data_IF_956390574860
#
_entry.id   IF_956390574860
#
_cell.length_a   1.000
_cell.length_b   1.000
_cell.length_c   1.000
_cell.angle_alpha   90.00
_cell.angle_beta   90.00
_cell.angle_gamma   90.00
#
_symmetry.space_group_name_H-M   'P 1'
#
loop_
_entity.id
_entity.type
_entity.pdbx_description
1 polymer ?
#
# COMPACT_ATOMS: atom_id res chain seq x y z
N UNK A 1 2.95 -11.15 18.36
CA UNK A 1 1.80 -11.28 17.62
C UNK A 1 1.72 -10.51 16.81
N UNK A 2 1.75 -11.13 15.22
CA UNK A 2 2.25 -10.19 13.81
C UNK A 2 0.92 -9.46 13.79
N UNK A 3 1.63 -7.95 13.67
CA UNK A 3 0.28 -6.62 14.32
C UNK A 3 -0.73 -7.49 12.67
N UNK A 4 -1.76 -6.76 12.74
CA UNK A 4 -2.79 -6.57 11.59
C UNK A 4 -2.47 -5.13 10.87
N UNK A 5 -2.56 -5.27 9.17
CA UNK A 5 -2.71 -4.48 8.63
C UNK A 5 -3.74 -3.66 8.44
N UNK A 6 -3.81 -2.33 7.90
CA UNK A 6 -4.92 -1.42 7.71
C UNK A 6 -5.72 -2.68 6.14
N UNK A 7 -5.05 -3.44 5.34
CA UNK A 7 -5.51 -3.78 3.86
C UNK A 7 -6.69 -5.43 4.87
N UNK A 8 -5.38 -5.80 5.67
CA UNK A 8 -6.15 -6.83 6.37
C UNK A 8 -7.57 -6.48 7.39
N UNK A 9 -7.64 -5.46 7.75
CA UNK A 9 -8.47 -5.12 8.81
C UNK A 9 -9.75 -4.68 8.05
N UNK A 10 -9.45 -3.51 7.00
CA UNK A 10 -10.64 -3.14 6.36
C UNK A 10 -10.97 -3.47 4.77
N UNK A 11 -9.97 -4.54 4.39
CA UNK A 11 -10.52 -5.05 3.10
C UNK A 11 -9.91 -6.58 3.16
N UNK A 12 -10.10 -6.94 3.58
CA UNK A 12 -9.52 -8.77 3.60
C UNK A 12 -9.53 -9.49 2.41
N UNK A 13 -10.84 -9.47 2.02
CA UNK A 13 -11.35 -9.78 0.61
C UNK A 13 -10.84 -9.21 -0.88
N UNK A 14 -10.10 -7.78 -0.24
CA UNK A 14 -9.56 -7.51 -1.85
C UNK A 14 -8.55 -7.78 -2.69
N UNK A 15 -8.97 -8.15 -4.09
CA UNK A 15 -8.27 -8.01 -4.85
C UNK A 15 -7.07 -8.04 -5.46
N UNK A 16 -6.84 -6.81 -5.14
CA UNK A 16 -6.19 -5.45 -5.43
C UNK A 16 -4.56 -6.27 -5.77
N UNK A 17 -3.98 -5.76 -7.25
CA UNK A 17 -2.52 -6.35 -7.37
C UNK A 17 -1.46 -6.02 -6.50
N UNK A 18 -1.72 -4.65 -5.73
CA UNK A 18 -0.61 -3.78 -5.28
C UNK A 18 -1.03 -4.68 -3.68
N UNK A 19 -1.87 -3.87 -3.34
CA UNK A 19 -2.37 -4.82 -1.83
C UNK A 19 -2.83 -5.08 -1.19
N UNK A 20 -4.17 -6.02 -2.50
CA UNK A 20 -5.24 -7.37 -2.06
C UNK A 20 -4.59 -8.33 -1.14
N UNK A 21 -5.21 -8.65 -0.05
CA UNK A 21 -4.53 -9.49 1.35
C UNK A 21 -5.48 -10.94 0.21
N UNK A 22 -6.26 -10.91 -0.32
CA UNK A 22 -6.93 -12.17 -1.01
C UNK A 22 -6.35 -12.30 -2.50
N UNK A 23 -5.18 -11.71 -2.72
CA UNK A 23 -4.65 -11.52 -4.25
C UNK A 23 -3.22 -12.23 -4.11
N UNK A 24 -3.09 -13.27 -4.61
CA UNK A 24 -1.97 -14.53 -4.02
C UNK A 24 -0.73 -14.21 -4.88
N UNK A 25 -1.21 -13.96 -6.36
CA UNK A 25 -0.32 -13.72 -7.09
C UNK A 25 0.06 -11.99 -7.02
N UNK A 26 -0.63 -11.17 -6.06
CA UNK A 26 0.01 -9.95 -5.82
C UNK A 26 1.24 -9.21 -5.10
N UNK A 27 1.00 -8.66 -5.05
CA UNK A 27 2.36 -7.89 -4.13
C UNK A 27 2.02 -7.93 -2.76
N UNK A 28 0.58 -8.33 -2.43
CA UNK A 28 0.03 -8.10 -1.25
C UNK A 28 1.13 -7.11 -0.07
N UNK A 29 0.90 -5.61 -0.32
CA UNK A 29 2.09 -5.10 0.75
C UNK A 29 0.86 -5.02 1.68
N UNK A 30 1.33 -4.74 3.16
CA UNK A 30 0.92 -4.49 4.24
C UNK A 30 1.21 -2.96 4.58
N UNK A 31 0.72 -2.33 5.23
CA UNK A 31 0.55 -1.02 5.83
C UNK A 31 0.24 -0.82 6.96
N UNK A 32 0.88 -0.47 8.18
CA UNK A 32 1.12 -0.31 9.47
C UNK A 32 0.71 1.11 9.77
N UNK A 33 -0.02 1.37 10.82
CA UNK A 33 0.28 2.99 11.55
C UNK A 33 1.23 3.08 12.39
N UNK A 34 1.87 4.34 12.55
CA UNK A 34 2.96 5.08 13.20
C UNK A 34 2.67 6.19 13.84
N UNK A 35 3.33 5.93 15.44
CA UNK A 35 2.98 6.46 16.13
C UNK A 35 3.49 8.18 16.34
N UNK A 36 4.44 8.10 15.22
CA UNK A 36 5.13 9.32 15.23
C UNK A 36 5.37 10.04 14.04
N UNK A 37 3.93 9.48 13.28
CA UNK A 37 3.30 10.74 12.40
C UNK A 37 1.69 10.55 12.54
N UNK A 38 0.85 11.77 12.47
CA UNK A 38 -0.34 11.59 12.14
C UNK A 38 -0.93 10.94 11.16
N UNK A 39 -2.02 9.92 10.58
CA UNK A 39 -2.62 9.76 10.03
C UNK A 39 -1.66 9.18 9.48
N UNK A 40 -0.35 9.04 9.56
CA UNK A 40 0.98 8.01 8.84
C UNK A 40 1.01 6.70 8.97
N UNK A 41 1.04 6.00 7.73
CA UNK A 41 1.01 4.50 7.70
C UNK A 41 3.10 3.98 7.65
N UNK A 42 3.22 2.87 7.61
CA UNK A 42 4.26 2.42 7.33
C UNK A 42 4.51 1.25 6.20
N UNK A 43 4.98 1.21 5.39
CA UNK A 43 4.56 -0.03 4.16
C UNK A 43 6.42 -1.15 4.72
N UNK A 44 7.04 -2.31 4.42
CA UNK A 44 7.99 -2.72 4.40
C UNK A 44 7.52 -4.03 3.45
N UNK A 45 8.29 -3.76 2.13
CA UNK A 45 8.30 -5.28 1.09
C UNK A 45 9.88 -5.52 0.72
N UNK A 46 9.65 -6.60 0.50
CA UNK A 46 11.08 -7.73 0.39
C UNK A 46 10.65 -7.80 -1.50
N UNK A 47 11.33 -7.49 -2.24
CA UNK A 47 11.34 -7.63 -3.75
C UNK A 47 11.83 -8.81 -3.74
N UNK A 48 10.89 -10.09 -5.23
CA UNK A 48 11.55 -10.86 -5.75
C UNK A 48 11.97 -11.02 -7.16
N UNK A 49 12.84 -11.92 -7.45
CA UNK A 49 13.18 -11.91 -8.67
C UNK A 49 12.24 -11.72 -9.82
N UNK A 50 11.27 -11.93 -9.50
CA UNK A 50 10.17 -11.60 -10.37
C UNK A 50 9.67 -10.50 -10.80
N UNK A 51 9.92 -9.53 -10.07
CA UNK A 51 9.71 -8.00 -9.50
C UNK A 51 11.07 -7.25 -10.52
N UNK A 52 11.77 -7.84 -10.81
CA UNK A 52 13.15 -7.37 -11.71
C UNK A 52 12.40 -6.72 -13.16
N UNK A 53 13.26 -5.46 -13.67
CA UNK A 53 13.59 -5.29 -14.95
C UNK A 53 14.32 -5.81 -15.46
N UNK A 54 15.28 -5.82 -15.15
CA UNK A 54 16.71 -6.82 -15.61
C UNK A 54 17.58 -6.97 -14.32
N UNK A 55 18.37 -7.77 -14.56
CA UNK A 55 19.09 -8.87 -13.45
C UNK A 55 19.94 -7.55 -12.49
N UNK A 56 18.86 -7.48 -11.75
CA UNK A 56 19.09 -6.46 -9.84
C UNK A 56 18.78 -5.20 -10.02
N UNK A 57 18.06 -5.33 -10.73
CA UNK A 57 17.25 -4.02 -10.31
C UNK A 57 15.65 -4.04 -10.66
N UNK A 58 15.11 -3.66 -9.47
CA UNK A 58 13.47 -3.97 -9.67
C UNK A 58 12.83 -2.89 -10.83
N UNK A 59 11.89 -3.43 -10.58
CA UNK A 59 10.96 -2.72 -12.58
C UNK A 59 10.42 -1.01 -11.64
N UNK A 60 9.98 -0.87 -12.12
CA UNK A 60 9.96 0.89 -11.92
C UNK A 60 8.58 0.76 -11.70
N UNK A 61 7.76 -0.15 -12.50
CA UNK A 61 6.30 -0.10 -12.21
C UNK A 61 5.94 -0.55 -10.81
N UNK A 62 6.56 -1.50 -10.59
CA UNK A 62 6.26 -2.10 -9.50
C UNK A 62 6.62 -1.59 -8.28
N UNK A 63 7.66 -0.60 -8.37
CA UNK A 63 7.82 0.73 -7.04
C UNK A 63 6.45 1.98 -7.43
N UNK A 64 6.39 1.92 -8.63
CA UNK A 64 4.91 2.83 -8.90
C UNK A 64 3.39 2.01 -8.44
N UNK A 65 3.62 0.69 -8.22
CA UNK A 65 2.26 -0.02 -7.41
C UNK A 65 2.48 -0.57 -5.95
N UNK A 66 3.59 0.08 -5.49
CA UNK A 66 3.93 -0.54 -3.69
C UNK A 66 3.53 1.22 -3.70
N UNK A 67 4.12 2.67 -4.34
CA UNK A 67 3.83 4.01 -3.82
C UNK A 67 2.20 4.13 -4.25
N UNK A 68 1.85 3.82 -5.10
CA UNK A 68 -0.11 4.15 -5.23
C UNK A 68 -0.66 3.81 -4.55
N UNK A 69 -0.29 1.68 -4.33
CA UNK A 69 -1.35 1.24 -3.52
C UNK A 69 -1.10 1.82 -1.86
N UNK A 70 -0.05 2.28 -1.53
CA UNK A 70 0.59 2.35 0.14
C UNK A 70 -0.03 4.16 -0.01
N UNK A 71 -0.15 5.13 -0.94
CA UNK A 71 -0.47 6.27 -0.77
C UNK A 71 -2.18 6.50 -0.94
N UNK A 72 -2.42 5.54 -1.50
CA UNK A 72 -4.05 5.77 -1.40
C UNK A 72 -4.66 5.17 -0.17
N UNK A 73 -4.15 3.97 1.02
CA UNK A 73 -4.01 3.39 2.09
C UNK A 73 -4.06 4.46 2.90
N UNK A 74 -2.82 5.80 2.61
CA UNK A 74 -2.90 6.55 3.65
C UNK A 74 -3.41 7.36 3.67
N UNK A 75 -4.07 7.89 2.45
CA UNK A 75 -5.13 9.13 2.05
C UNK A 75 -6.35 8.31 2.32
N UNK A 76 -6.81 6.97 2.02
CA UNK A 76 -8.19 6.77 2.83
C UNK A 76 -8.13 6.47 4.42
N UNK A 77 -7.20 6.55 5.03
CA UNK A 77 -7.07 6.60 6.32
C UNK A 77 -7.09 7.77 6.39
N UNK A 78 -6.33 8.43 6.68
CA UNK A 78 -6.46 10.42 6.88
C UNK A 78 -7.68 10.44 6.28
N UNK A 79 -8.29 10.21 5.57
CA UNK A 79 -9.82 10.76 5.81
C UNK A 79 -10.71 10.38 6.51
N UNK A 80 -10.39 8.61 6.89
CA UNK A 80 -11.43 8.12 7.59
C UNK A 80 -11.35 8.87 8.96
N UNK A 81 -10.27 9.13 9.44
CA UNK A 81 -10.24 9.41 10.98
C UNK A 81 -10.32 10.87 11.05
N UNK A 82 -9.99 12.22 9.67
CA UNK A 82 -10.59 13.58 9.90
C UNK A 82 -12.03 13.45 10.28
N UNK A 83 -12.53 12.42 9.29
CA UNK A 83 -14.36 12.95 9.64
C UNK A 83 -14.97 11.72 10.30
N UNK A 84 -14.05 11.17 11.12
CA UNK A 84 -14.60 9.99 12.09
C UNK A 84 -15.17 9.18 11.90
N UNK A 85 -14.98 8.29 10.52
CA UNK A 85 -15.86 7.22 9.89
C UNK A 85 -15.43 5.58 10.45
N UNK A 86 -16.31 4.97 10.46
CA UNK A 86 -16.07 3.77 11.05
C UNK A 86 -15.21 2.94 10.50
N UNK A 87 -15.66 3.38 8.75
CA UNK A 87 -14.45 2.41 7.38
C UNK A 87 -13.64 3.22 6.52
N UNK A 88 -12.56 3.08 6.23
CA UNK A 88 -12.54 3.91 5.02
C UNK A 88 -13.20 4.22 4.03
N UNK A 89 -13.27 5.55 3.57
CA UNK A 89 -14.10 5.76 1.73
C UNK A 89 -12.99 5.11 0.91
N UNK A 90 -14.00 4.32 0.04
CA UNK A 90 -13.30 3.93 -1.21
C UNK A 90 -12.64 4.99 -2.02
N UNK A 91 -11.45 4.94 -2.11
CA UNK A 91 -10.71 6.16 -2.42
C UNK A 91 -9.93 5.04 -4.02
N UNK A 92 -9.98 6.23 -5.10
CA UNK A 92 -9.31 6.27 -6.33
C UNK A 92 -8.01 6.81 -6.84
N UNK A 93 -7.01 6.77 -6.99
CA UNK A 93 -5.79 7.80 -6.82
C UNK A 93 -6.05 8.30 -8.40
N UNK A 94 -6.16 9.84 -8.52
CA UNK A 94 -6.65 10.45 -8.88
C UNK A 94 -5.15 10.97 -10.36
N UNK A 95 -4.54 11.22 -9.43
CA UNK A 95 -2.88 11.44 -10.13
C UNK A 95 -2.14 11.31 -9.03
N UNK A 96 -1.14 10.58 -9.19
CA UNK A 96 0.58 10.70 -8.22
C UNK A 96 1.71 10.97 -9.26
N UNK A 97 2.80 11.12 -8.86
CA UNK A 97 4.42 11.51 -9.88
C UNK A 97 5.28 10.73 -8.90
N UNK A 98 6.03 10.11 -9.54
CA UNK A 98 6.56 9.55 -8.88
C UNK A 98 8.56 9.89 -9.80
N UNK A 99 9.31 10.49 -8.92
CA UNK A 99 10.54 10.50 -9.13
C UNK A 99 11.62 9.30 -8.77
N UNK A 100 12.28 8.50 -9.87
CA UNK A 100 13.27 7.64 -9.42
C UNK A 100 14.80 8.50 -9.17
N UNK A 101 15.18 8.25 -8.26
CA UNK A 101 16.54 8.98 -8.47
C UNK A 101 17.68 7.96 -8.31
N UNK A 102 17.81 6.49 -8.47
CA UNK A 102 18.65 5.82 -7.90
C UNK A 102 18.43 4.61 -8.14
#
# INVERSE_FOLDING_TARGET
MTDTSVQETHAPSSICFGCGPANKEGLRIRSFRRDDVEHGLRMTFVTEEQHQAFPGMVNGGIIGTLLDCHGNWTAAIAIMESNKMEEPPCTVTANYSIQLRR
#
